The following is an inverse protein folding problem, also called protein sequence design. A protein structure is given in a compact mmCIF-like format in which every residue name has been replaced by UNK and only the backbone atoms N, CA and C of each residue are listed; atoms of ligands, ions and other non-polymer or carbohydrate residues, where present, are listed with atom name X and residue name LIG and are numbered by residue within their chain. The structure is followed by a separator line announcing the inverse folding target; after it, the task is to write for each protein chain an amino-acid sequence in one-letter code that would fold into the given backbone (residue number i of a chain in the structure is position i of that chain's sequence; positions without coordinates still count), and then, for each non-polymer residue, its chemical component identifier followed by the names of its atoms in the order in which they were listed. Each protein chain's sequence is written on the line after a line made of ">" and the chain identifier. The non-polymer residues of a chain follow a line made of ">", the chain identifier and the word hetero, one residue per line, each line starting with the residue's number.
data_IF_322103916119
#
_entry.id   IF_322103916119
#
_cell.length_a   1.000
_cell.length_b   1.000
_cell.length_c   1.000
_cell.angle_alpha   90.00
_cell.angle_beta   90.00
_cell.angle_gamma   90.00
#
_symmetry.space_group_name_H-M   'P 1'
#
loop_
_entity.id
_entity.type
_entity.pdbx_description
1 polymer ?
#
# COMPACT_ATOMS: atom_id res chain seq x y z
N UNK A 1 49.52 -2.23 29.13
CA UNK A 1 48.31 -2.45 29.78
C UNK A 1 47.90 -2.08 28.51
N UNK A 2 47.34 -3.18 27.64
CA UNK A 2 45.87 -3.10 26.40
C UNK A 2 44.97 -2.72 26.66
N UNK A 3 44.68 -1.65 26.31
CA UNK A 3 42.64 -1.54 26.77
C UNK A 3 42.03 -1.96 25.70
N UNK A 4 41.61 -3.20 25.41
CA UNK A 4 40.98 -3.75 24.69
C UNK A 4 39.38 -2.79 24.18
N UNK A 5 39.29 -1.96 23.74
CA UNK A 5 37.61 -1.80 23.22
C UNK A 5 36.84 -2.53 22.67
N UNK A 6 36.33 -3.27 22.85
CA UNK A 6 35.03 -4.21 22.11
C UNK A 6 33.87 -3.37 21.77
N UNK A 7 33.93 -3.14 20.37
CA UNK A 7 32.66 -2.18 19.86
C UNK A 7 31.84 -3.18 19.49
N UNK A 8 30.79 -3.08 20.19
CA UNK A 8 29.29 -3.81 19.83
C UNK A 8 29.17 -3.39 18.92
N UNK A 9 29.10 -3.17 17.42
CA UNK A 9 28.21 -3.33 16.42
C UNK A 9 27.28 -3.63 16.79
N UNK A 10 25.73 -3.36 17.37
CA UNK A 10 24.52 -3.02 17.56
C UNK A 10 23.93 -3.16 15.44
N UNK A 11 23.69 -4.27 15.21
CA UNK A 11 23.19 -4.46 13.83
C UNK A 11 21.60 -4.36 14.04
N UNK A 12 21.37 -3.16 13.71
CA UNK A 12 19.58 -3.12 13.56
C UNK A 12 18.79 -3.75 12.11
N UNK A 13 18.84 -4.64 12.59
CA UNK A 13 17.90 -5.83 11.35
C UNK A 13 16.68 -4.94 11.54
N UNK A 14 16.27 -3.80 10.53
CA UNK A 14 15.04 -3.10 10.38
C UNK A 14 13.99 -4.46 8.93
N UNK A 15 13.12 -4.89 10.52
CA UNK A 15 12.77 -5.59 9.62
C UNK A 15 11.61 -4.67 8.33
N UNK A 16 11.95 -4.77 7.47
CA UNK A 16 10.92 -4.37 6.37
C UNK A 16 9.87 -5.27 6.66
N UNK A 17 8.73 -4.55 6.60
CA UNK A 17 7.45 -5.25 7.04
C UNK A 17 7.38 -4.77 5.35
N UNK A 18 7.12 -5.82 4.58
CA UNK A 18 6.12 -5.62 3.28
C UNK A 18 5.13 -5.28 3.25
N UNK A 19 4.69 -4.29 3.25
CA UNK A 19 3.61 -3.35 2.92
C UNK A 19 3.10 -4.66 1.42
N UNK A 20 1.71 -5.61 1.74
CA UNK A 20 1.27 -6.09 0.30
C UNK A 20 0.39 -4.79 0.15
N UNK A 21 0.92 -4.00 -0.89
CA UNK A 21 -0.05 -3.31 -1.37
C UNK A 21 -0.15 -3.46 -3.10
N UNK A 22 -1.63 -3.38 -3.49
CA UNK A 22 -1.84 -3.67 -4.81
C UNK A 22 -1.08 -2.66 -5.83
N UNK A 23 -1.36 -3.24 -7.20
CA UNK A 23 -0.30 -2.48 -7.82
C UNK A 23 -1.42 -1.68 -9.08
N UNK A 24 -0.90 -0.82 -9.65
CA UNK A 24 -1.25 -0.09 -10.54
C UNK A 24 -0.94 0.02 -12.22
N UNK A 25 -1.66 -0.55 -13.15
CA UNK A 25 -1.15 -0.43 -14.33
C UNK A 25 -2.22 -0.15 -15.05
N UNK A 26 -1.93 0.32 -16.20
CA UNK A 26 -2.82 0.92 -17.54
C UNK A 26 -3.82 1.48 -17.05
N UNK A 27 -3.80 2.04 -15.96
CA UNK A 27 -4.89 3.29 -15.58
C UNK A 27 -5.75 2.15 -14.74
N UNK A 28 -5.40 0.98 -14.44
CA UNK A 28 -6.48 -0.16 -13.46
C UNK A 28 -5.59 -0.46 -12.06
N UNK A 29 -6.21 -0.19 -10.59
CA UNK A 29 -5.64 -1.04 -9.67
C UNK A 29 -6.26 -2.46 -9.34
N UNK A 30 -5.30 -3.21 -9.31
CA UNK A 30 -5.71 -4.72 -8.51
C UNK A 30 -4.90 -5.16 -7.68
N UNK A 31 -5.59 -6.16 -6.70
CA UNK A 31 -5.30 -6.44 -5.26
C UNK A 31 -4.00 -7.24 -5.79
N UNK A 32 -3.28 -7.18 -4.55
CA UNK A 32 -2.02 -8.70 -4.83
C UNK A 32 -1.92 -9.65 -3.94
N UNK A 33 -2.80 -9.16 -3.00
CA UNK A 33 -2.97 -10.13 -1.39
C UNK A 33 -4.36 -10.91 -1.56
N UNK A 34 -5.19 -10.70 -2.21
CA UNK A 34 -6.38 -11.59 -2.46
C UNK A 34 -6.27 -12.66 -3.31
N UNK A 35 -5.33 -13.37 -3.93
CA UNK A 35 -5.30 -14.32 -4.89
C UNK A 35 -6.50 -14.27 -6.13
N UNK A 36 -6.42 -14.89 -6.95
CA UNK A 36 -7.19 -14.50 -8.14
C UNK A 36 -8.34 -14.71 -7.94
N UNK A 37 -9.58 -13.58 -8.93
CA UNK A 37 -10.74 -13.52 -8.75
C UNK A 37 -11.35 -14.76 -9.26
N UNK A 38 -12.46 -15.70 -8.82
CA UNK A 38 -13.06 -16.16 -9.00
C UNK A 38 -13.50 -16.36 -9.87
N UNK A 39 -13.71 -17.54 -11.15
CA UNK A 39 -14.36 -17.64 -11.90
C UNK A 39 -15.77 -18.11 -12.18
N UNK A 40 -16.52 -17.68 -12.96
CA UNK A 40 -17.82 -17.65 -13.12
C UNK A 40 -18.26 -19.00 -13.49
N UNK A 41 -19.35 -19.55 -12.93
CA UNK A 41 -19.50 -20.92 -13.29
C UNK A 41 -20.90 -21.19 -14.41
N UNK A 42 -20.08 -21.60 -15.55
CA UNK A 42 -21.28 -22.66 -16.56
C UNK A 42 -22.98 -23.23 -16.05
N UNK A 43 -23.53 -22.73 -16.31
CA UNK A 43 -24.76 -23.18 -16.21
C UNK A 43 -25.41 -24.12 -17.05
N UNK A 44 -25.45 -25.43 -16.71
CA UNK A 44 -25.36 -26.60 -17.66
C UNK A 44 -27.40 -26.88 -17.77
N UNK A 45 -27.73 -26.53 -18.43
CA UNK A 45 -29.29 -27.06 -18.81
C UNK A 45 -30.03 -27.93 -19.33
N UNK A 46 -29.25 -28.85 -19.73
CA UNK A 46 -28.50 -29.96 -20.55
C UNK A 46 -29.69 -31.39 -19.76
N UNK A 47 -29.59 -31.43 -17.84
CA UNK A 47 -31.05 -31.92 -17.59
C UNK A 47 -31.00 -31.76 -15.92
N UNK A 48 -32.08 -31.78 -15.17
CA UNK A 48 -32.67 -31.52 -14.23
C UNK A 48 -31.24 -31.88 -13.26
N UNK A 49 -30.61 -32.60 -13.12
CA UNK A 49 -29.28 -33.16 -12.57
C UNK A 49 -28.17 -32.09 -13.05
N UNK A 50 -28.03 -31.99 -13.98
CA UNK A 50 -26.63 -31.36 -14.41
C UNK A 50 -27.18 -29.67 -13.88
N UNK A 51 -28.51 -29.22 -14.12
CA UNK A 51 -28.92 -27.69 -13.45
C UNK A 51 -29.19 -27.66 -11.84
N UNK A 52 -29.40 -28.59 -11.11
CA UNK A 52 -28.73 -28.59 -9.76
C UNK A 52 -27.69 -28.49 -9.07
N UNK A 53 -27.06 -29.36 -10.11
CA UNK A 53 -25.58 -29.44 -10.01
C UNK A 53 -24.57 -27.98 -9.99
N UNK A 54 -25.53 -27.02 -10.92
CA UNK A 54 -25.13 -25.43 -11.69
C UNK A 54 -25.39 -24.69 -10.28
N UNK A 55 -26.58 -25.24 -9.62
CA UNK A 55 -27.05 -24.34 -8.73
C UNK A 55 -26.29 -24.26 -7.54
N UNK A 56 -25.80 -25.26 -7.04
CA UNK A 56 -24.31 -25.59 -6.21
C UNK A 56 -23.21 -24.93 -6.26
N UNK A 57 -22.57 -25.19 -7.60
CA UNK A 57 -21.57 -24.17 -7.96
C UNK A 57 -21.47 -22.38 -7.68
N UNK A 58 -22.83 -21.97 -8.48
CA UNK A 58 -23.36 -20.41 -8.18
C UNK A 58 -23.05 -20.45 -6.64
N UNK A 59 -23.79 -21.20 -6.10
CA UNK A 59 -23.64 -20.73 -4.69
C UNK A 59 -22.16 -20.43 -3.74
N UNK A 60 -21.92 -21.85 -4.58
CA UNK A 60 -19.91 -21.71 -3.91
C UNK A 60 -19.18 -20.39 -4.65
N UNK A 61 -19.19 -20.45 -5.99
CA UNK A 61 -18.97 -19.17 -6.38
C UNK A 61 -19.46 -17.97 -6.15
N UNK A 62 -20.49 -17.48 -5.63
CA UNK A 62 -20.82 -16.08 -4.78
C UNK A 62 -20.31 -16.28 -3.70
N UNK A 63 -20.01 -17.15 -2.78
CA UNK A 63 -19.41 -17.36 -1.38
C UNK A 63 -17.71 -16.74 -1.83
N UNK A 64 -17.22 -17.45 -2.63
CA UNK A 64 -15.98 -16.92 -3.13
C UNK A 64 -15.92 -15.42 -3.74
N UNK A 65 -16.41 -15.10 -4.53
CA UNK A 65 -16.29 -13.71 -4.98
C UNK A 65 -16.91 -13.02 -3.74
N UNK A 66 -17.41 -13.05 -3.07
CA UNK A 66 -18.35 -12.17 -1.65
C UNK A 66 -16.98 -11.72 -0.96
N UNK A 67 -15.98 -13.34 -0.66
CA UNK A 67 -14.80 -13.16 0.43
C UNK A 67 -13.66 -12.22 -0.65
N UNK A 68 -13.22 -12.51 -1.94
CA UNK A 68 -11.93 -12.06 -2.26
C UNK A 68 -12.51 -10.36 -2.76
N UNK A 69 -13.97 -9.60 -3.24
CA UNK A 69 -14.31 -8.51 -2.81
C UNK A 69 -14.15 -8.30 -1.46
N UNK A 70 -14.15 -8.73 0.09
CA UNK A 70 -14.04 -7.95 1.22
C UNK A 70 -12.40 -7.48 1.19
N UNK A 71 -11.75 -8.60 0.59
CA UNK A 71 -10.25 -8.69 0.35
C UNK A 71 -9.88 -7.16 -0.31
N UNK A 72 -10.44 -7.40 -1.71
CA UNK A 72 -10.22 -6.45 -2.17
C UNK A 72 -10.44 -4.93 -2.08
N UNK A 73 -11.57 -4.70 -0.98
CA UNK A 73 -11.37 -3.70 -0.92
C UNK A 73 -10.96 -3.08 0.82
N UNK A 74 -10.40 -4.27 1.18
CA UNK A 74 -9.99 -3.32 2.30
C UNK A 74 -8.37 -3.36 1.78
N UNK A 75 -8.26 -4.09 0.76
CA UNK A 75 -6.25 -4.12 0.11
C UNK A 75 -6.84 -2.02 -0.66
N UNK A 76 -7.54 -1.86 -1.42
CA UNK A 76 -7.89 -0.66 -1.76
C UNK A 76 -8.06 0.66 -0.87
N UNK A 77 -8.64 0.42 0.28
CA UNK A 77 -8.96 1.34 1.28
C UNK A 77 -7.37 1.29 1.76
N UNK A 78 -6.58 0.51 2.14
CA UNK A 78 -5.43 0.35 3.00
C UNK A 78 -4.50 1.40 1.97
N UNK A 79 -4.32 1.02 0.66
CA UNK A 79 -3.74 1.90 -0.31
C UNK A 79 -4.34 3.23 -0.71
N UNK A 80 -5.13 3.44 -0.79
CA UNK A 80 -5.71 5.04 -0.12
C UNK A 80 -5.15 5.58 0.63
N UNK A 81 -5.33 5.20 2.21
CA UNK A 81 -4.82 5.66 3.00
C UNK A 81 -3.49 5.69 2.72
N UNK A 82 -2.31 5.39 2.32
CA UNK A 82 -1.14 5.11 2.03
C UNK A 82 -0.71 6.20 1.14
N UNK A 83 -1.14 6.84 0.33
CA UNK A 83 -0.89 7.14 -0.46
C UNK A 83 -1.81 8.80 -0.20
N UNK A 84 -2.19 9.05 0.44
CA UNK A 84 -3.00 10.28 1.39
C UNK A 84 -2.16 10.54 2.19
N UNK A 85 -2.15 9.91 2.59
CA UNK A 85 -0.63 9.84 3.99
C UNK A 85 0.93 10.32 3.65
N UNK A 86 1.48 9.57 2.33
CA UNK A 86 2.31 9.97 1.56
C UNK A 86 2.59 11.16 0.95
N UNK A 87 1.48 11.70 0.23
CA UNK A 87 0.67 13.01 -0.32
C UNK A 87 1.06 14.16 0.66
N UNK A 88 0.00 13.73 2.00
CA UNK A 88 0.34 14.91 2.99
C UNK A 88 1.31 14.92 3.81
N UNK A 89 2.29 13.74 4.38
CA UNK A 89 3.81 13.98 4.39
C UNK A 89 4.75 14.49 3.94
N UNK A 90 4.54 14.49 2.35
CA UNK A 90 5.44 15.55 1.46
C UNK A 90 5.29 17.13 1.62
N UNK A 91 3.66 17.13 1.34
CA UNK A 91 3.22 18.63 1.45
C UNK A 91 3.64 19.53 3.17
N UNK A 92 4.00 18.85 3.95
CA UNK A 92 4.26 19.15 5.41
C UNK A 92 6.41 19.32 5.00
N UNK A 93 6.81 18.59 4.50
CA UNK A 93 8.48 18.72 4.33
C UNK A 93 8.91 19.76 3.63
N UNK A 94 7.67 20.12 2.48
CA UNK A 94 7.86 21.39 1.56
C UNK A 94 7.52 22.71 2.44
N UNK A 95 6.27 22.56 3.22
CA UNK A 95 6.39 23.46 3.87
C UNK A 95 7.13 24.50 5.24
N UNK A 96 7.95 23.00 5.64
CA UNK A 96 9.18 23.16 6.64
C UNK A 96 10.48 23.67 5.67
N UNK A 97 10.50 23.17 4.17
CA UNK A 97 11.25 23.52 3.70
C UNK A 97 11.38 24.92 2.88
N UNK A 98 10.36 25.60 2.60
CA UNK A 98 9.69 26.87 2.60
C UNK A 98 10.72 27.89 3.58
N UNK A 99 10.03 27.51 5.05
CA UNK A 99 10.48 27.90 6.11
C UNK A 99 11.90 28.44 6.74
N UNK A 100 12.51 27.16 6.36
CA UNK A 100 14.17 26.87 6.07
C UNK A 100 14.55 27.69 5.53
N UNK A 101 14.23 27.66 4.16
CA UNK A 101 14.78 28.81 3.05
C UNK A 101 14.40 29.97 3.40
N UNK A 102 13.46 30.36 3.83
CA UNK A 102 13.01 32.24 4.37
C UNK A 102 13.83 32.66 5.44
N UNK A 103 13.94 31.80 6.25
CA UNK A 103 15.16 31.86 7.25
C UNK A 103 16.42 31.98 6.67
N UNK A 104 17.06 31.03 5.90
CA UNK A 104 18.30 31.55 5.49
C UNK A 104 18.41 32.51 4.21
N UNK A 105 17.50 33.04 3.46
CA UNK A 105 17.47 34.19 2.45
C UNK A 105 17.27 34.98 3.59
N UNK A 106 16.73 35.76 4.79
CA UNK A 106 16.93 36.54 5.82
C UNK A 106 18.24 36.85 6.62
N UNK A 107 18.84 35.92 6.96
CA UNK A 107 20.07 36.04 7.47
C UNK A 107 21.29 36.00 6.65
N UNK A 108 20.83 35.44 5.21
CA UNK A 108 21.93 36.15 4.12
C UNK A 108 21.31 37.42 3.70
N UNK A 109 20.56 38.44 3.83
CA UNK A 109 20.46 39.29 3.74
C UNK A 109 21.14 40.38 4.90
N UNK A 110 20.68 40.11 6.13
CA UNK A 110 21.11 40.73 6.93
C UNK A 110 22.65 41.19 7.26
N UNK A 111 23.44 39.46 6.81
CA UNK A 111 24.70 39.52 6.79
C UNK A 111 25.21 41.01 5.61
N UNK A 112 24.34 40.55 4.32
CA UNK A 112 25.01 41.88 2.87
C UNK A 112 24.62 43.41 3.70
N UNK A 113 23.66 43.43 4.79
CA UNK A 113 23.67 44.65 4.96
C UNK A 113 24.79 45.50 5.89
N UNK A 114 25.22 44.58 6.71
CA UNK A 114 26.29 44.92 7.24
C UNK A 114 27.78 45.40 6.80
N UNK A 115 28.00 45.15 5.83
CA UNK A 115 28.61 45.67 5.06
C UNK A 115 28.32 47.09 3.74
#
# INVERSE_FOLDING_TARGET
>A
MKSWCCIFSAVLMALAETAIAGSLANNAWQPTGCGSKPSVPVVDGSSVEAFNKSVVDINNWQQQAKAYFECLIKEANTDNNTIAESANHEQAVFQQDVEKTRIAAESAKNKLDKH
#
